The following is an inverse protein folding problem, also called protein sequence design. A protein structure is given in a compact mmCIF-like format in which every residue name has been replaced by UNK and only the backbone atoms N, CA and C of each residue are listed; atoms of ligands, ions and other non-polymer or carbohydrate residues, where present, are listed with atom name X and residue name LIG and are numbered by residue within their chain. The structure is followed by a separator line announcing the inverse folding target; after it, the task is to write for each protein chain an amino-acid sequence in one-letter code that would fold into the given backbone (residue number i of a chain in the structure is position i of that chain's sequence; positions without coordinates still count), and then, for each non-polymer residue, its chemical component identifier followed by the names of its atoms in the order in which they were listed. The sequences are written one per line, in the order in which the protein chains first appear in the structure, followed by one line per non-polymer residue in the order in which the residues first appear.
data_IF_498367606994
#
_entry.id   IF_498367606994
#
_cell.length_a   1.000
_cell.length_b   1.000
_cell.length_c   1.000
_cell.angle_alpha   90.00
_cell.angle_beta   90.00
_cell.angle_gamma   90.00
#
_symmetry.space_group_name_H-M   'P 1'
#
loop_
_entity.id
_entity.type
_entity.pdbx_description
1 polymer ?
#
# COMPACT_ATOMS: atom_id res chain seq x y z
N UNK A 1 1.31 -7.04 -8.56
CA UNK A 1 0.73 -6.80 -7.23
C UNK A 1 -0.37 -5.70 -7.50
N UNK A 2 -0.79 -5.36 -8.78
CA UNK A 2 -1.45 -3.86 -9.05
C UNK A 2 -3.05 -4.79 -8.21
N UNK A 3 -3.77 -3.98 -7.98
CA UNK A 3 -4.85 -5.01 -6.94
C UNK A 3 -5.50 -3.80 -6.17
N UNK A 4 -6.38 -4.67 -5.21
CA UNK A 4 -6.95 -4.18 -3.62
C UNK A 4 -6.67 -5.30 -2.96
N UNK A 5 -5.93 -4.20 -1.82
CA UNK A 5 -5.53 -5.08 -0.75
C UNK A 5 -6.15 -4.68 0.76
N UNK A 6 -6.53 -5.65 1.32
CA UNK A 6 -6.93 -5.11 2.82
C UNK A 6 -6.41 -5.87 4.16
N UNK A 7 -6.28 -5.22 4.85
CA UNK A 7 -5.54 -5.59 5.95
C UNK A 7 -6.56 -6.76 6.81
N UNK A 8 -7.70 -6.38 6.86
CA UNK A 8 -8.69 -7.82 7.55
C UNK A 8 -10.04 -7.88 6.09
N UNK A 9 -10.66 -8.80 6.60
CA UNK A 9 -11.46 -9.41 5.14
C UNK A 9 -12.25 -8.08 5.35
N UNK A 10 -13.07 -7.28 6.44
CA UNK A 10 -13.95 -6.52 6.20
C UNK A 10 -13.63 -5.06 5.42
N UNK A 11 -12.47 -5.12 5.33
CA UNK A 11 -11.82 -3.83 3.75
C UNK A 11 -11.84 -4.19 3.17
N UNK A 12 -12.12 -5.53 2.53
CA UNK A 12 -12.87 -6.04 1.13
C UNK A 12 -13.91 -5.97 1.02
N UNK A 13 -15.15 -5.32 1.42
CA UNK A 13 -16.78 -5.38 1.55
C UNK A 13 -16.49 -4.07 0.68
N UNK A 14 -17.55 -4.20 -0.56
CA UNK A 14 -17.62 -3.03 -1.25
C UNK A 14 -18.74 -2.03 -1.02
N UNK A 15 -18.55 -0.71 -1.01
CA UNK A 15 -19.57 0.13 -0.12
C UNK A 15 -19.26 0.26 0.89
N UNK A 16 -18.25 0.05 1.50
CA UNK A 16 -17.68 0.63 3.26
C UNK A 16 -17.12 1.89 2.83
N UNK A 17 -16.91 2.90 3.41
CA UNK A 17 -16.38 4.26 3.16
C UNK A 17 -15.16 4.28 4.40
N UNK A 18 -15.80 3.72 5.68
CA UNK A 18 -14.74 3.17 6.47
C UNK A 18 -13.79 2.33 6.63
N UNK A 19 -13.77 1.67 5.06
CA UNK A 19 -12.39 0.62 5.09
C UNK A 19 -11.17 1.54 5.08
N UNK A 20 -10.20 1.90 6.21
CA UNK A 20 -9.22 2.11 6.93
C UNK A 20 -8.12 1.47 6.24
N UNK A 21 -8.33 0.20 6.37
CA UNK A 21 -7.18 -0.87 5.63
C UNK A 21 -6.93 -0.69 4.06
N UNK A 22 -8.32 -0.62 3.45
CA UNK A 22 -8.07 -1.10 2.15
C UNK A 22 -6.98 -0.29 1.40
N UNK A 23 -5.97 -0.96 0.76
CA UNK A 23 -5.26 -0.16 -0.23
C UNK A 23 -5.56 -0.44 -1.75
N UNK A 24 -5.42 0.24 -2.37
CA UNK A 24 -5.13 0.18 -4.43
C UNK A 24 -3.89 0.30 -4.85
N UNK A 25 -3.69 -0.31 -5.23
CA UNK A 25 -2.25 -0.25 -6.16
C UNK A 25 -2.63 -0.70 -7.51
N UNK A 26 -2.02 0.88 -8.19
CA UNK A 26 -2.43 1.58 -9.34
C UNK A 26 -1.16 1.04 -10.17
N UNK A 27 -0.69 1.54 -11.50
CA UNK A 27 0.16 1.87 -12.52
C UNK A 27 1.00 2.69 -11.86
N UNK A 28 0.95 4.08 -11.58
CA UNK A 28 1.70 5.19 -10.86
C UNK A 28 0.79 6.06 -9.56
N UNK A 29 -0.21 5.49 -9.13
CA UNK A 29 -1.04 5.87 -7.72
C UNK A 29 -1.08 4.37 -6.74
N UNK A 30 -0.82 4.72 -5.76
CA UNK A 30 -1.45 4.02 -4.42
C UNK A 30 -2.45 4.83 -3.88
N UNK A 31 -2.89 4.17 -2.98
CA UNK A 31 -4.26 4.86 -2.10
C UNK A 31 -4.40 4.20 -1.16
N UNK A 32 -5.01 4.79 0.07
CA UNK A 32 -5.18 3.83 1.60
C UNK A 32 -6.04 4.97 2.15
N UNK A 33 -6.87 4.71 2.81
CA UNK A 33 -7.73 5.54 3.77
C UNK A 33 -8.43 6.75 2.89
N UNK A 34 -8.05 8.27 3.37
CA UNK A 34 -8.17 9.06 2.56
C UNK A 34 -6.66 9.59 1.81
N UNK A 35 -6.01 9.09 1.82
CA UNK A 35 -4.38 9.46 1.52
C UNK A 35 -3.96 8.87 -0.14
N UNK A 36 -3.21 9.79 -0.67
CA UNK A 36 -2.79 9.50 -2.21
C UNK A 36 -1.75 9.69 -2.44
N UNK A 37 -0.78 8.53 -2.44
CA UNK A 37 0.27 8.47 -3.09
C UNK A 37 0.67 8.88 -4.47
N UNK A 38 1.38 9.35 -4.64
CA UNK A 38 2.40 9.23 -6.38
C UNK A 38 3.50 8.72 -6.50
N UNK A 39 3.36 8.04 -7.63
CA UNK A 39 4.67 7.54 -7.67
C UNK A 39 5.54 8.92 -7.91
N UNK A 40 7.13 9.12 -7.50
CA UNK A 40 8.12 9.93 -7.44
C UNK A 40 9.22 9.00 -7.78
N UNK A 41 9.67 8.26 -7.55
CA UNK A 41 10.47 7.47 -8.50
C UNK A 41 10.91 5.98 -7.62
N UNK A 42 11.39 4.86 -8.60
CA UNK A 42 12.10 3.47 -8.38
C UNK A 42 12.81 3.44 -8.31
N UNK A 43 13.20 2.42 -6.85
CA UNK A 43 14.74 2.42 -6.94
C UNK A 43 15.37 1.09 -6.86
N UNK A 44 14.23 0.05 -6.90
CA UNK A 44 14.37 -1.03 -7.64
C UNK A 44 12.64 -1.96 -7.57
N UNK A 45 12.48 -2.83 -8.90
CA UNK A 45 11.34 -3.29 -9.19
C UNK A 45 11.54 -5.14 -9.61
N UNK A 46 10.73 -5.86 -9.46
CA UNK A 46 10.89 -7.14 -10.32
C UNK A 46 10.20 -7.85 -10.11
N UNK A 47 9.68 -8.97 -10.56
CA UNK A 47 7.93 -9.66 -10.87
C UNK A 47 7.58 -9.71 -9.26
N UNK A 48 7.80 -9.48 -8.12
CA UNK A 48 7.60 -10.12 -6.51
C UNK A 48 8.11 -8.82 -5.59
N UNK A 49 9.10 -8.03 -5.73
CA UNK A 49 9.23 -6.59 -5.17
C UNK A 49 9.07 -5.89 -5.76
N UNK A 50 8.91 -4.48 -5.13
CA UNK A 50 8.80 -2.96 -5.66
C UNK A 50 9.44 -1.84 -4.78
N UNK A 51 10.38 -1.24 -4.83
CA UNK A 51 10.88 -0.43 -4.11
C UNK A 51 11.15 0.95 -4.68
N UNK A 52 10.23 2.02 -4.20
CA UNK A 52 9.73 3.20 -4.93
C UNK A 52 9.86 4.34 -3.89
N UNK A 53 10.27 5.82 -3.86
CA UNK A 53 9.47 6.90 -3.57
C UNK A 53 8.21 7.43 -3.76
N UNK A 54 7.08 7.33 -3.09
CA UNK A 54 6.25 8.51 -3.39
C UNK A 54 5.97 9.46 -2.65
N UNK A 55 5.40 10.51 -3.21
CA UNK A 55 4.92 11.76 -2.70
C UNK A 55 3.49 11.66 -2.21
N UNK A 56 2.84 11.47 -1.34
CA UNK A 56 1.69 11.29 -0.50
C UNK A 56 0.90 12.71 -0.23
N UNK A 57 -0.40 12.88 -0.30
CA UNK A 57 -1.16 13.83 -0.19
C UNK A 57 -2.53 13.45 0.31
N UNK A 58 -2.90 13.70 2.01
CA UNK A 58 -3.93 13.26 2.80
C UNK A 58 -4.13 14.10 4.34
N UNK A 59 -4.94 13.57 5.20
CA UNK A 59 -5.52 14.33 6.07
C UNK A 59 -5.06 16.15 6.08
N UNK A 60 -5.07 16.50 5.36
CA UNK A 60 -4.54 18.14 5.08
C UNK A 60 -3.04 18.31 5.20
N UNK A 61 -1.92 16.81 5.28
CA UNK A 61 -0.47 17.33 4.91
C UNK A 61 -0.10 16.64 3.67
N UNK A 62 0.93 16.83 3.02
CA UNK A 62 1.93 16.25 1.99
C UNK A 62 3.28 15.86 2.49
N UNK A 63 3.87 14.52 2.43
CA UNK A 63 5.08 14.02 2.88
C UNK A 63 5.29 12.97 1.49
N UNK A 64 6.88 12.76 1.76
CA UNK A 64 7.41 11.92 1.17
C UNK A 64 7.56 10.27 1.75
N UNK A 65 7.84 9.66 1.50
CA UNK A 65 7.86 8.23 2.17
C UNK A 65 8.70 7.24 1.31
N UNK A 66 9.40 6.38 1.32
CA UNK A 66 10.13 4.75 0.56
C UNK A 66 9.47 3.94 0.57
N UNK A 67 8.94 3.38 -0.09
CA UNK A 67 7.54 2.06 0.61
C UNK A 67 8.32 0.99 -0.27
N UNK A 68 8.20 0.23 0.13
CA UNK A 68 9.20 -1.30 -0.20
C UNK A 68 7.85 -2.40 -0.25
N UNK A 69 7.47 -2.89 -1.48
CA UNK A 69 6.26 -3.68 -1.28
C UNK A 69 6.90 -4.99 -1.90
N UNK A 70 6.45 -6.19 -1.31
CA UNK A 70 6.75 -7.98 -1.56
C UNK A 70 5.43 -8.32 -1.91
N UNK A 71 5.18 -9.31 -2.89
CA UNK A 71 4.57 -10.26 -3.04
C UNK A 71 4.30 -11.90 -2.43
N UNK A 72 4.24 -12.23 -1.66
CA UNK A 72 3.89 -13.93 -1.24
C UNK A 72 4.68 -14.88 -3.16
N UNK A 73 4.90 -15.88 -2.57
CA UNK A 73 4.84 -17.01 -3.99
C UNK A 73 3.58 -17.08 -4.82
N UNK A 74 3.03 -17.09 -4.39
CA UNK A 74 1.37 -17.59 -4.25
C UNK A 74 0.27 -16.00 -5.15
N UNK A 75 1.37 -14.76 -4.40
CA UNK A 75 0.37 -13.46 -5.33
C UNK A 75 -0.88 -13.42 -4.29
N UNK A 76 -0.99 -13.89 -3.59
CA UNK A 76 -2.43 -13.48 -2.58
C UNK A 76 -2.45 -12.47 -0.94
N UNK A 77 -1.15 -12.47 -1.23
CA UNK A 77 -0.66 -11.62 -0.07
C UNK A 77 0.76 -10.66 -0.32
N UNK A 78 0.37 -9.21 -0.02
CA UNK A 78 0.94 -8.17 -0.05
C UNK A 78 1.71 -7.60 1.04
N UNK A 79 2.99 -7.86 1.46
CA UNK A 79 4.01 -6.94 2.57
C UNK A 79 4.00 -5.74 1.99
N UNK A 80 4.20 -4.53 3.13
CA UNK A 80 3.91 -3.18 2.44
C UNK A 80 5.18 -2.62 4.12
N UNK A 81 6.60 -1.90 3.54
CA UNK A 81 7.45 -1.74 5.16
C UNK A 81 7.23 0.04 4.28
N UNK A 82 7.33 0.88 5.68
CA UNK A 82 7.35 2.15 5.26
C UNK A 82 8.26 2.78 5.96
N UNK A 83 9.34 2.99 5.05
CA UNK A 83 11.00 3.56 5.36
C UNK A 83 10.04 4.90 6.59
N UNK A 84 10.79 5.04 7.86
CA UNK A 84 10.81 5.72 8.65
C UNK A 84 9.32 6.56 9.17
N UNK A 85 8.17 5.59 9.26
CA UNK A 85 7.05 6.07 9.58
C UNK A 85 7.16 6.12 11.00
N UNK A 86 6.01 5.89 11.61
CA UNK A 86 5.60 6.40 13.15
C UNK A 86 5.68 4.87 13.26
N UNK A 87 5.43 3.90 13.25
CA UNK A 87 5.26 2.48 13.44
C UNK A 87 6.78 1.53 13.53
N UNK A 88 8.02 2.37 12.92
CA UNK A 88 9.11 1.94 12.95
C UNK A 88 9.41 0.88 13.51
N UNK A 89 9.41 0.60 14.61
CA UNK A 89 10.05 -0.76 15.12
C UNK A 89 9.18 -2.02 15.30
N UNK A 90 8.36 -2.13 14.28
CA UNK A 90 7.65 -3.26 14.23
C UNK A 90 7.02 -3.46 12.42
N UNK A 91 7.39 -2.17 11.68
CA UNK A 91 6.39 -1.32 10.86
C UNK A 91 6.41 -2.38 8.93
N UNK A 92 5.65 -3.66 9.35
CA UNK A 92 5.25 -4.50 8.22
C UNK A 92 3.65 -4.54 8.24
N UNK A 93 3.28 -3.73 7.39
CA UNK A 93 1.70 -4.55 6.96
C UNK A 93 1.48 -5.60 5.79
N UNK A 94 0.76 -6.10 6.61
CA UNK A 94 0.53 -7.50 6.00
C UNK A 94 -0.75 -7.57 5.17
N UNK A 95 -1.00 -7.48 4.01
CA UNK A 95 -2.87 -7.03 3.22
C UNK A 95 -2.99 -8.48 2.68
N UNK A 96 -4.10 -9.16 2.85
CA UNK A 96 -4.58 -10.08 1.52
C UNK A 96 -5.34 -9.80 0.53
N UNK A 97 -5.13 -10.39 -0.50
CA UNK A 97 -5.79 -9.82 -1.95
C UNK A 97 -7.52 -9.85 -1.56
N UNK A 98 -8.33 -8.78 -2.43
CA UNK A 98 -9.88 -8.48 -2.04
C UNK A 98 -10.04 -9.39 -3.62
N UNK A 99 -11.12 -10.34 -2.86
CA UNK A 99 -11.78 -11.19 -4.57
C UNK A 99 -12.64 -10.00 -4.69
N UNK A 100 -12.65 -9.63 -6.35
CA UNK A 100 -13.04 -8.86 -6.99
C UNK A 100 -14.82 -9.32 -6.67
#
# INVERSE_FOLDING_TARGET
MRGRWGLVSADCEKGKSDAKGLMIVSPTTITFYESVGQLSSISSSSDSKFDARFSFMGEGMNWERQVSFQLSKNGDTLFRTDANGPDTTNGQFTYKRCSN
#
